data_IF_261690279788
#
_entry.id   IF_261690279788
#
_cell.length_a   1.000
_cell.length_b   1.000
_cell.length_c   1.000
_cell.angle_alpha   90.00
_cell.angle_beta   90.00
_cell.angle_gamma   90.00
#
_symmetry.space_group_name_H-M   'P 1'
#
loop_
_entity.id
_entity.type
_entity.pdbx_description
1 polymer ?
#
# COMPACT_ATOMS: atom_id res chain seq x y z
N UNK A 1 21.34 3.61 -9.37
CA UNK A 1 22.06 2.53 -9.84
C UNK A 1 23.56 2.64 -8.68
N UNK A 2 23.76 1.04 -8.69
CA UNK A 2 25.33 1.12 -7.92
C UNK A 2 25.87 -0.12 -8.66
N UNK A 3 27.59 -0.13 -8.56
CA UNK A 3 27.97 -1.57 -8.67
C UNK A 3 27.80 -2.46 -8.28
N UNK A 4 27.36 -3.30 -8.81
CA UNK A 4 27.36 -5.22 -8.66
C UNK A 4 28.08 -5.70 -7.14
N UNK A 5 29.48 -5.17 -7.24
CA UNK A 5 30.47 -5.17 -5.73
C UNK A 5 29.89 -4.39 -4.56
N UNK A 6 29.58 -3.84 -4.61
CA UNK A 6 28.45 -2.91 -3.54
C UNK A 6 27.69 -3.69 -2.93
N UNK A 7 27.14 -4.54 -3.72
CA UNK A 7 25.58 -5.21 -3.30
C UNK A 7 25.94 -6.82 -2.72
N UNK A 8 25.50 -7.17 -1.68
CA UNK A 8 26.28 -8.56 -0.89
C UNK A 8 25.25 -9.30 -0.90
N UNK A 9 23.44 -9.35 -1.39
CA UNK A 9 23.23 -10.25 -2.07
C UNK A 9 22.05 -9.32 -2.93
N UNK A 10 22.21 -10.17 -3.95
CA UNK A 10 20.92 -9.16 -5.36
C UNK A 10 20.09 -10.05 -5.59
N UNK A 11 18.67 -9.28 -5.22
CA UNK A 11 17.09 -10.25 -5.54
C UNK A 11 16.81 -10.17 -7.20
N UNK A 12 16.60 -10.98 -7.69
CA UNK A 12 15.83 -11.11 -9.11
C UNK A 12 14.28 -10.55 -9.36
N UNK A 13 14.38 -10.10 -10.09
CA UNK A 13 12.86 -9.49 -10.54
C UNK A 13 12.29 -10.16 -11.65
N UNK A 14 11.16 -9.87 -11.91
CA UNK A 14 10.15 -10.31 -13.05
C UNK A 14 9.31 -8.94 -13.35
N UNK A 15 8.97 -9.13 -14.98
CA UNK A 15 7.70 -8.38 -15.04
C UNK A 15 6.31 -9.17 -15.05
N UNK A 16 5.73 -8.19 -14.69
CA UNK A 16 3.85 -9.13 -14.12
C UNK A 16 3.16 -8.15 -14.72
N UNK A 17 2.46 -8.56 -16.16
CA UNK A 17 1.78 -8.28 -17.29
C UNK A 17 0.60 -8.39 -16.25
N UNK A 18 -0.86 -7.77 -16.61
CA UNK A 18 -2.37 -7.66 -16.57
C UNK A 18 -2.84 -6.98 -17.50
N UNK A 19 -3.69 -7.47 -18.14
CA UNK A 19 -4.96 -6.85 -18.89
C UNK A 19 -6.26 -6.55 -18.22
N UNK A 20 -6.50 -5.37 -17.63
CA UNK A 20 -7.65 -4.79 -17.11
C UNK A 20 -8.88 -4.50 -18.01
N UNK A 21 -9.54 -4.77 -17.50
CA UNK A 21 -10.72 -4.74 -18.33
C UNK A 21 -11.81 -4.23 -17.40
N UNK A 22 -13.32 -3.63 -18.63
CA UNK A 22 -14.27 -3.15 -17.88
C UNK A 22 -15.13 -3.51 -17.75
N UNK A 23 -16.21 -3.27 -17.02
CA UNK A 23 -17.21 -4.56 -16.23
C UNK A 23 -18.16 -5.46 -17.85
N UNK A 24 -18.24 -4.68 -18.74
CA UNK A 24 -18.78 -4.94 -20.58
C UNK A 24 -17.84 -5.91 -20.86
N UNK A 25 -16.33 -6.20 -20.70
CA UNK A 25 -15.17 -6.98 -20.82
C UNK A 25 -14.71 -6.49 -21.88
N UNK A 26 -14.31 -5.41 -22.06
CA UNK A 26 -13.56 -3.82 -23.29
C UNK A 26 -12.11 -4.36 -22.21
N UNK A 27 -11.19 -3.98 -23.27
CA UNK A 27 -9.88 -3.74 -22.83
C UNK A 27 -10.03 -2.03 -21.76
N UNK A 28 -9.93 -1.64 -20.75
CA UNK A 28 -9.49 -0.64 -20.41
C UNK A 28 -8.14 -0.27 -20.39
N UNK A 29 -7.37 -0.89 -20.16
CA UNK A 29 -5.60 -0.88 -19.97
C UNK A 29 -4.62 -2.12 -19.70
N UNK A 30 -3.50 -1.93 -20.37
CA UNK A 30 -2.45 -2.90 -20.23
C UNK A 30 -1.68 -2.53 -18.67
N UNK A 31 -1.37 -3.33 -17.91
CA UNK A 31 -0.73 -3.10 -16.55
C UNK A 31 0.39 -3.95 -16.57
N UNK A 32 1.75 -3.14 -16.33
CA UNK A 32 2.50 -3.90 -16.40
C UNK A 32 3.66 -3.31 -15.24
N UNK A 33 4.18 -4.08 -14.22
CA UNK A 33 5.21 -4.36 -12.95
C UNK A 33 6.19 -5.07 -12.39
N UNK A 34 6.90 -4.23 -12.66
CA UNK A 34 8.37 -4.94 -12.07
C UNK A 34 8.49 -5.48 -10.55
N UNK A 35 8.34 -6.65 -10.43
CA UNK A 35 8.07 -6.99 -8.83
C UNK A 35 9.47 -7.69 -8.40
N UNK A 36 10.18 -7.90 -7.35
CA UNK A 36 10.70 -8.45 -6.63
C UNK A 36 10.32 -10.20 -6.67
N UNK A 37 11.51 -11.12 -6.78
CA UNK A 37 11.07 -12.24 -6.49
C UNK A 37 11.85 -12.52 -4.87
N UNK A 38 10.54 -11.98 -4.39
CA UNK A 38 11.02 -11.66 -2.33
C UNK A 38 11.35 -13.38 -1.55
N UNK A 39 11.24 -14.55 -2.36
CA UNK A 39 11.15 -15.75 -2.04
C UNK A 39 12.39 -15.92 -1.67
N UNK A 40 13.50 -15.29 -2.69
CA UNK A 40 15.02 -15.51 -3.08
C UNK A 40 15.57 -14.79 -1.14
N UNK A 41 15.13 -13.38 -0.66
CA UNK A 41 15.45 -12.68 -0.07
C UNK A 41 15.99 -13.58 1.37
N UNK A 42 16.84 -13.15 2.08
CA UNK A 42 17.25 -13.70 2.83
C UNK A 42 17.08 -12.80 4.18
N UNK A 43 17.00 -13.53 5.77
CA UNK A 43 16.81 -12.93 6.93
C UNK A 43 17.92 -12.35 7.55
N UNK A 44 18.29 -11.17 7.93
CA UNK A 44 18.90 -10.91 8.63
C UNK A 44 20.26 -10.55 8.12
N UNK A 45 20.03 -10.18 5.90
CA UNK A 45 21.03 -9.50 5.18
C UNK A 45 19.39 -8.67 4.54
N UNK A 46 18.74 -9.13 3.94
CA UNK A 46 17.40 -8.34 2.77
C UNK A 46 16.85 -7.82 3.65
N UNK A 47 16.52 -8.19 4.68
CA UNK A 47 15.45 -7.49 5.58
C UNK A 47 15.19 -8.27 7.11
N UNK A 48 15.02 -7.51 8.21
CA UNK A 48 14.60 -7.81 9.60
C UNK A 48 13.48 -8.23 10.07
N UNK A 49 12.28 -7.66 9.46
CA UNK A 49 10.92 -7.95 10.18
C UNK A 49 10.48 -7.63 9.20
N UNK A 50 8.68 -8.85 8.72
CA UNK A 50 8.04 -8.36 7.64
C UNK A 50 6.50 -8.12 8.17
N UNK A 51 6.12 -7.78 9.58
CA UNK A 51 4.51 -8.05 9.62
C UNK A 51 4.22 -6.23 9.28
N UNK A 52 2.84 -7.19 8.83
CA UNK A 52 2.39 -5.79 8.17
C UNK A 52 0.49 -6.01 8.53
N UNK A 53 -0.44 -5.57 9.61
CA UNK A 53 -1.31 -6.00 9.93
C UNK A 53 -2.14 -5.85 8.35
N UNK A 54 -3.00 -6.34 8.37
CA UNK A 54 -4.11 -5.63 7.32
C UNK A 54 -5.54 -6.24 8.36
N UNK A 55 -6.66 -5.28 7.68
CA UNK A 55 -7.91 -5.29 8.40
C UNK A 55 -8.02 -6.58 8.48
N UNK A 56 -9.14 -7.14 9.55
CA UNK A 56 -9.43 -8.76 9.49
C UNK A 56 -10.89 -8.30 8.92
N UNK A 57 -11.67 -9.64 8.72
CA UNK A 57 -12.65 -9.79 7.74
C UNK A 57 -13.96 -9.49 9.31
N UNK A 58 -13.67 -10.24 10.43
CA UNK A 58 -14.36 -9.75 11.16
C UNK A 58 -14.70 -8.50 11.76
N UNK A 59 -13.74 -7.78 11.89
CA UNK A 59 -13.50 -6.06 12.11
C UNK A 59 -14.33 -5.58 10.95
N UNK A 60 -14.02 -5.69 9.89
CA UNK A 60 -14.64 -5.33 8.64
C UNK A 60 -15.98 -5.10 8.78
N UNK A 61 -16.24 -6.58 9.68
CA UNK A 61 -18.03 -6.62 9.62
C UNK A 61 -18.67 -5.81 10.62
N UNK A 62 -18.09 -5.74 11.50
CA UNK A 62 -18.00 -4.89 13.24
C UNK A 62 -18.13 -3.42 12.50
N UNK A 63 -17.23 -2.67 11.74
CA UNK A 63 -17.16 -1.80 11.70
C UNK A 63 -18.39 -1.07 10.60
N UNK A 64 -19.01 -2.16 9.54
CA UNK A 64 -19.96 -2.32 8.97
C UNK A 64 -21.08 -2.42 9.59
N UNK A 65 -21.53 -2.68 10.66
CA UNK A 65 -22.53 -2.99 11.57
C UNK A 65 -22.59 -1.86 12.54
N UNK A 66 -21.29 -1.31 13.10
CA UNK A 66 -21.24 0.12 13.90
C UNK A 66 -21.40 1.02 12.58
N UNK A 67 -21.48 1.38 11.69
CA UNK A 67 -21.63 1.93 10.76
C UNK A 67 -23.28 2.48 10.40
N UNK A 68 -23.80 1.00 10.22
CA UNK A 68 -25.61 1.32 9.76
C UNK A 68 -26.30 1.69 11.07
N UNK A 69 -25.74 1.08 12.50
CA UNK A 69 -26.32 1.31 13.45
C UNK A 69 -26.18 3.09 14.18
N UNK A 70 -25.30 3.78 13.37
CA UNK A 70 -25.26 4.95 14.09
C UNK A 70 -25.18 5.74 12.78
N UNK A 71 -25.48 5.36 11.77
CA UNK A 71 -26.06 6.40 10.37
C UNK A 71 -24.49 6.84 9.76
N UNK A 72 -23.33 5.95 9.62
CA UNK A 72 -22.54 6.48 8.48
C UNK A 72 -22.40 5.55 7.95
N UNK A 73 -21.79 6.15 6.67
CA UNK A 73 -21.89 5.82 5.27
C UNK A 73 -20.15 5.08 5.01
N UNK A 74 -20.25 4.05 4.52
CA UNK A 74 -19.26 3.66 3.95
C UNK A 74 -18.57 3.88 2.37
N UNK A 75 -17.18 4.59 2.88
CA UNK A 75 -16.60 4.99 1.20
C UNK A 75 -15.13 4.46 1.08
N UNK A 76 -15.02 4.55 0.11
CA UNK A 76 -13.89 3.85 -0.64
C UNK A 76 -12.62 4.75 -1.24
N UNK A 77 -11.55 4.23 -0.62
CA UNK A 77 -10.12 5.14 -1.59
C UNK A 77 -8.93 4.08 -1.75
N UNK A 78 -8.29 4.18 -2.52
CA UNK A 78 -7.56 3.58 -3.04
C UNK A 78 -5.96 4.09 -3.59
N UNK A 79 -4.42 4.13 -2.48
CA UNK A 79 -3.58 4.71 -2.70
C UNK A 79 -3.12 3.39 -3.66
N UNK A 80 -2.10 4.95 -4.69
CA UNK A 80 -1.73 4.69 -5.92
C UNK A 80 -0.40 4.12 -5.84
N UNK A 81 0.03 2.59 -6.05
CA UNK A 81 1.04 2.09 -5.98
C UNK A 81 1.74 2.27 -4.57
N UNK A 82 0.78 2.13 -3.10
CA UNK A 82 1.45 2.00 -1.91
C UNK A 82 2.84 1.51 -1.56
N UNK A 83 3.38 0.55 -1.71
CA UNK A 83 4.83 0.57 -1.36
C UNK A 83 5.67 1.44 -2.03
N UNK A 84 5.62 1.47 -3.42
CA UNK A 84 6.36 2.48 -3.71
C UNK A 84 6.55 4.25 -2.97
N UNK A 85 5.48 4.22 -2.38
CA UNK A 85 5.33 5.57 -1.46
C UNK A 85 6.17 5.34 0.12
N UNK A 86 6.64 4.60 0.09
CA UNK A 86 6.68 4.09 1.46
C UNK A 86 8.74 4.43 1.25
N UNK A 87 9.71 4.44 2.65
CA UNK A 87 10.55 4.18 2.40
C UNK A 87 11.39 2.97 2.34
N UNK A 88 12.50 2.53 1.52
CA UNK A 88 12.58 1.42 1.87
C UNK A 88 13.60 1.39 3.08
N UNK A 89 13.73 0.70 4.14
CA UNK A 89 14.17 0.74 5.23
C UNK A 89 15.56 -0.38 5.40
N UNK A 90 15.22 -1.18 5.05
CA UNK A 90 16.37 -2.12 4.45
C UNK A 90 17.50 -2.29 3.06
N UNK A 91 18.82 -2.57 3.69
CA UNK A 91 19.78 -2.62 2.57
C UNK A 91 19.41 -3.73 1.56
N UNK A 92 18.72 -3.44 0.74
CA UNK A 92 18.21 -4.27 -0.43
C UNK A 92 18.64 -4.01 -1.71
N UNK A 93 18.94 -4.57 -2.37
CA UNK A 93 19.62 -4.87 -3.97
C UNK A 93 18.65 -5.27 -4.63
N UNK A 94 18.35 -4.76 -5.74
CA UNK A 94 17.48 -5.42 -6.52
C UNK A 94 18.15 -6.17 -7.99
N UNK A 95 18.11 -6.61 -9.33
CA UNK A 95 18.10 -6.59 -10.90
C UNK A 95 17.62 -5.63 -11.05
N UNK A 96 18.46 -5.03 -12.13
CA UNK A 96 17.28 -3.87 -13.12
C UNK A 96 16.64 -4.69 -13.99
N UNK A 97 15.55 -4.05 -14.26
CA UNK A 97 14.58 -4.76 -15.06
C UNK A 97 14.64 -5.17 -16.35
N UNK A 98 14.54 -6.91 -16.70
CA UNK A 98 15.04 -6.65 -18.18
C UNK A 98 14.83 -5.63 -19.14
N UNK A 99 15.25 -5.41 -20.01
CA UNK A 99 15.40 -4.48 -21.21
C UNK A 99 15.78 -3.01 -20.65
N UNK A 100 16.02 -2.91 -19.72
CA UNK A 100 16.48 -1.57 -19.15
C UNK A 100 17.68 -1.91 -18.62
N UNK A 101 18.38 -3.04 -18.84
CA UNK A 101 19.77 -2.65 -18.14
C UNK A 101 21.19 -2.07 -18.64
N UNK A 102 21.64 -1.54 -17.86
CA UNK A 102 22.68 -0.34 -18.09
C UNK A 102 23.95 -0.95 -17.64
N UNK A 103 25.05 -0.35 -17.73
CA UNK A 103 26.45 -1.21 -17.61
C UNK A 103 27.42 -0.14 -17.31
N UNK A 104 28.66 -0.97 -16.51
CA UNK A 104 29.73 0.03 -16.47
C UNK A 104 30.45 0.16 -17.36
N UNK A 105 31.63 0.93 -16.99
CA UNK A 105 32.74 0.95 -18.11
C UNK A 105 33.85 -0.48 -18.82
N UNK A 106 33.58 -1.30 -17.75
CA UNK A 106 34.05 -2.84 -17.41
C UNK A 106 32.91 -3.91 -18.24
N UNK A 107 31.97 -3.50 -18.36
CA UNK A 107 30.72 -4.36 -19.06
C UNK A 107 30.12 -4.91 -18.30
N UNK A 108 30.27 -4.55 -16.76
CA UNK A 108 29.20 -5.13 -15.79
C UNK A 108 27.80 -4.65 -15.75
N UNK A 109 26.67 -5.84 -15.23
CA UNK A 109 25.63 -4.84 -15.00
C UNK A 109 25.50 -3.85 -13.39
N UNK A 110 24.95 -3.02 -13.67
CA UNK A 110 24.59 -2.38 -12.53
C UNK A 110 23.37 -2.81 -11.74
N UNK A 111 23.54 -2.74 -10.53
CA UNK A 111 22.43 -3.17 -9.43
C UNK A 111 21.71 -2.18 -9.09
N UNK A 112 19.96 -2.25 -8.42
CA UNK A 112 19.12 -1.19 -8.17
C UNK A 112 19.30 -1.39 -6.70
N UNK A 113 20.10 -0.28 -6.04
CA UNK A 113 19.53 -0.47 -4.15
C UNK A 113 17.91 0.41 -4.67
N UNK A 114 17.30 -0.51 -3.64
CA UNK A 114 15.76 0.18 -3.18
C UNK A 114 16.16 1.64 -2.11
N UNK A 115 15.59 2.33 -2.73
CA UNK A 115 15.09 3.72 -1.71
C UNK A 115 13.61 3.76 -1.17
N UNK A 116 12.82 3.42 -2.34
CA UNK A 116 11.75 2.91 -1.91
C UNK A 116 11.02 1.61 -1.74
N UNK A 117 9.78 1.09 -1.18
CA UNK A 117 9.18 -0.11 -1.35
C UNK A 117 9.03 -0.72 -3.12
N UNK A 118 9.45 -2.11 -3.06
CA UNK A 118 8.84 -2.60 -4.56
C UNK A 118 8.22 -3.58 -4.67
N UNK A 119 7.16 -3.74 -5.26
CA UNK A 119 6.65 -4.71 -5.44
C UNK A 119 7.02 -6.53 -5.19
N UNK A 120 6.40 -7.20 -4.17
CA UNK A 120 7.48 -8.58 -4.23
C UNK A 120 8.56 -8.98 -2.93
N UNK A 121 8.87 -7.49 -2.51
CA UNK A 121 9.49 -7.29 -1.40
C UNK A 121 8.77 -8.03 -0.01
N UNK A 122 9.43 -8.69 0.77
CA UNK A 122 8.95 -9.27 2.06
C UNK A 122 8.41 -8.14 3.06
N UNK A 123 9.41 -6.96 3.43
CA UNK A 123 9.32 -5.71 3.93
C UNK A 123 8.15 -4.72 3.29
N UNK A 124 8.12 -4.70 2.03
CA UNK A 124 7.41 -3.67 1.74
C UNK A 124 6.01 -3.24 2.19
N UNK A 125 4.92 -4.14 2.69
CA UNK A 125 3.78 -3.92 3.50
C UNK A 125 4.29 -3.26 4.92
N UNK A 126 5.32 -3.56 5.54
CA UNK A 126 5.61 -3.36 6.61
C UNK A 126 6.00 -1.96 6.69
N UNK A 127 6.97 -1.58 5.52
CA UNK A 127 7.08 -0.07 5.56
C UNK A 127 6.23 1.01 5.41
N UNK A 128 5.20 0.07 4.11
CA UNK A 128 4.05 1.10 3.41
C UNK A 128 3.50 1.18 5.00
N UNK A 129 3.05 0.17 5.92
CA UNK A 129 2.13 0.26 6.80
C UNK A 129 2.63 1.17 7.89
N UNK A 130 4.30 1.24 8.10
CA UNK A 130 4.55 2.36 8.93
C UNK A 130 4.65 3.70 8.24
N UNK A 131 4.74 4.12 6.82
CA UNK A 131 4.75 5.10 6.62
C UNK A 131 3.26 5.94 7.04
N UNK A 132 1.94 4.97 6.09
CA UNK A 132 0.73 5.83 6.37
C UNK A 132 0.33 5.73 7.98
N UNK A 133 0.45 4.67 8.89
CA UNK A 133 0.67 5.16 10.52
C UNK A 133 0.82 6.36 10.87
N UNK A 134 2.70 6.33 10.32
CA UNK A 134 2.60 7.99 10.63
C UNK A 134 2.24 9.24 10.52
N UNK A 135 1.65 9.43 9.47
CA UNK A 135 0.87 10.46 8.60
C UNK A 135 -0.60 10.33 9.29
N UNK A 136 -1.56 9.09 9.70
CA UNK A 136 -2.66 9.16 10.28
C UNK A 136 -2.45 9.21 11.84
N UNK A 137 -1.37 9.23 12.25
CA UNK A 137 -1.36 9.40 13.89
C UNK A 137 -0.73 11.20 13.79
N UNK A 138 -0.34 11.82 13.13
CA UNK A 138 0.13 13.29 13.33
C UNK A 138 -1.05 13.73 12.32
N UNK A 139 -1.96 13.38 12.17
CA UNK A 139 -3.48 14.18 12.17
C UNK A 139 -4.64 13.91 13.07
N UNK A 140 -4.30 13.00 13.95
CA UNK A 140 -5.26 12.84 15.26
C UNK A 140 -5.70 11.44 15.34
N UNK A 141 -5.19 10.68 13.98
CA UNK A 141 -6.06 9.38 14.42
C UNK A 141 -5.67 8.59 15.33
N UNK A 142 -6.26 8.30 15.86
CA UNK A 142 -5.97 7.22 16.92
C UNK A 142 -6.43 5.57 16.45
N UNK A 143 -4.57 4.65 16.55
CA UNK A 143 -4.95 3.38 16.13
C UNK A 143 -5.39 2.53 17.27
N UNK A 144 -6.50 1.50 16.49
CA UNK A 144 -6.75 0.18 17.84
C UNK A 144 -6.32 -1.02 17.75
N UNK A 145 -6.27 -1.06 19.47
CA UNK A 145 -4.91 -2.10 19.56
C UNK A 145 -5.54 -3.58 19.73
N UNK A 146 -6.92 -3.56 19.48
CA UNK A 146 -7.69 -5.36 18.96
C UNK A 146 -7.14 -5.36 17.61
N UNK A 147 -7.23 -4.37 16.41
CA UNK A 147 -6.92 -4.29 15.45
C UNK A 147 -6.54 -3.48 14.76
N UNK A 148 -4.85 -3.38 14.74
CA UNK A 148 -3.95 -2.07 14.22
C UNK A 148 -3.90 -1.54 12.81
N UNK A 149 -4.68 -2.31 12.18
CA UNK A 149 -5.59 -1.52 10.85
C UNK A 149 -6.55 -0.71 10.90
N UNK A 150 -7.57 -0.65 12.22
CA UNK A 150 -8.64 0.19 12.66
C UNK A 150 -7.88 1.41 13.52
N UNK A 151 -8.41 2.28 12.54
CA UNK A 151 -7.78 4.10 13.22
C UNK A 151 -9.95 4.83 13.44
N UNK A 152 -9.49 5.80 14.43
CA UNK A 152 -10.96 6.56 14.68
C UNK A 152 -10.20 7.53 14.61
N UNK A 153 -11.16 8.78 14.38
CA UNK A 153 -10.94 10.25 14.71
C UNK A 153 -12.59 11.22 15.02
N UNK A 154 -12.44 11.36 16.49
CA UNK A 154 -13.57 12.10 16.84
C UNK A 154 -13.07 13.85 16.19
N UNK A 155 -14.06 14.80 15.96
CA UNK A 155 -14.03 15.84 15.08
C UNK A 155 -15.35 16.42 15.02
N UNK A 156 -15.32 17.58 14.69
CA UNK A 156 -16.37 18.31 14.39
C UNK A 156 -17.11 17.77 13.21
N UNK A 157 -17.01 17.19 12.27
CA UNK A 157 -17.65 16.37 11.79
C UNK A 157 -18.15 15.15 11.86
N UNK A 158 -17.89 14.73 13.87
CA UNK A 158 -18.47 13.24 14.31
C UNK A 158 -17.44 12.29 14.45
N UNK A 159 -17.65 11.11 14.58
CA UNK A 159 -16.48 10.45 14.79
C UNK A 159 -16.49 9.49 13.35
N UNK A 160 -15.28 9.25 12.94
CA UNK A 160 -14.69 8.40 11.76
C UNK A 160 -14.21 7.17 12.25
N UNK A 161 -13.90 6.61 11.11
CA UNK A 161 -13.22 5.08 11.37
C UNK A 161 -12.64 4.81 10.00
N UNK A 162 -11.58 4.35 9.75
CA UNK A 162 -11.00 4.17 8.78
C UNK A 162 -10.06 2.69 8.71
N UNK A 163 -10.49 1.60 8.05
CA UNK A 163 -9.86 -0.27 7.72
C UNK A 163 -8.98 -0.15 6.69
N UNK A 164 -7.74 -0.43 7.07
CA UNK A 164 -6.44 -0.62 6.34
C UNK A 164 -6.89 -2.16 5.68
N UNK A 165 -6.63 -2.25 4.33
CA UNK A 165 -6.40 -3.18 3.30
C UNK A 165 -5.36 -3.08 2.77
N UNK A 166 -4.04 -3.02 3.14
CA UNK A 166 -2.78 -2.54 2.06
C UNK A 166 -3.24 -0.84 1.68
N UNK A 167 -3.50 -1.10 0.38
CA UNK A 167 -3.76 0.36 -0.51
C UNK A 167 -5.31 0.82 -0.59
N UNK A 168 -6.07 -0.54 -0.02
CA UNK A 168 -7.44 0.04 -0.32
C UNK A 168 -7.55 0.18 1.34
N UNK A 169 -8.89 1.61 1.22
CA UNK A 169 -8.98 2.25 2.46
C UNK A 169 -11.01 2.08 3.04
N UNK A 170 -10.95 1.94 3.43
CA UNK A 170 -12.94 1.83 4.33
C UNK A 170 -12.85 3.16 4.52
N UNK A 171 -13.31 4.27 4.56
CA UNK A 171 -13.43 5.23 5.14
C UNK A 171 -15.23 5.62 5.59
N UNK A 172 -15.57 4.80 7.21
CA UNK A 172 -16.82 5.47 7.91
C UNK A 172 -17.21 6.78 8.10
N UNK A 173 -18.13 7.47 7.55
CA UNK A 173 -18.44 8.71 7.84
C UNK A 173 -19.52 9.36 7.57
N UNK A 174 -19.68 10.65 8.50
CA UNK A 174 -21.09 10.96 8.07
C UNK A 174 -22.16 11.43 6.66
N UNK A 175 -20.82 12.03 5.81
CA UNK A 175 -21.03 12.00 4.39
C UNK A 175 -19.70 12.37 3.43
N UNK A 176 -20.19 12.76 1.80
CA UNK A 176 -18.96 12.56 1.14
C UNK A 176 -18.47 13.69 1.50
N UNK A 177 -18.33 14.51 1.82
CA UNK A 177 -18.14 15.77 1.86
C UNK A 177 -17.19 15.81 3.07
N UNK A 178 -16.57 14.96 4.13
CA UNK A 178 -16.31 14.45 5.26
C UNK A 178 -14.84 13.39 4.37
N UNK A 179 -15.63 12.34 3.66
CA UNK A 179 -14.75 11.66 3.12
C UNK A 179 -13.62 12.00 2.21
N UNK A 180 -14.23 13.66 0.76
CA UNK A 180 -13.07 14.02 0.05
C UNK A 180 -12.17 14.94 0.91
N UNK A 181 -12.76 15.68 2.17
CA UNK A 181 -11.59 15.78 2.72
C UNK A 181 -10.41 14.94 3.88
N UNK A 182 -10.68 13.49 3.71
CA UNK A 182 -9.96 12.73 4.09
C UNK A 182 -9.38 12.03 3.09
N UNK A 183 -9.78 12.04 2.07
CA UNK A 183 -9.21 11.88 0.32
C UNK A 183 -7.91 13.20 -0.23
N UNK A 184 -8.40 14.11 0.63
CA UNK A 184 -7.55 15.35 0.09
C UNK A 184 -6.33 15.53 1.00
N UNK A 185 -6.50 14.85 2.15
CA UNK A 185 -5.49 14.97 3.23
C UNK A 185 -4.52 13.83 2.64
N UNK A 186 -5.45 12.52 2.06
CA UNK A 186 -4.70 11.72 1.99
C UNK A 186 -3.80 12.03 0.68
N UNK A 187 -4.43 12.55 -0.51
CA UNK A 187 -3.14 13.17 -1.54
C UNK A 187 -2.38 14.12 -1.36
N UNK A 188 -2.17 14.89 -0.23
CA UNK A 188 -1.41 15.91 0.54
C UNK A 188 0.18 14.90 0.66
N UNK A 189 -0.30 13.59 0.72
CA UNK A 189 0.57 12.81 1.15
C UNK A 189 1.55 11.45 0.34
N UNK A 190 -0.09 11.00 -0.24
CA UNK A 190 0.00 9.71 -1.11
C UNK A 190 -0.81 10.09 -2.25
N UNK A 191 -0.23 9.92 -3.17
CA UNK A 191 -1.58 9.85 -4.46
C UNK A 191 -2.67 8.63 -4.67
N UNK A 192 -4.01 9.29 -3.89
CA UNK A 192 -5.33 8.50 -3.16
C UNK A 192 -6.57 9.11 -4.17
N UNK A 193 -7.06 7.84 -4.62
CA UNK A 193 -8.54 7.68 -5.67
C UNK A 193 -9.26 7.66 -4.78
N UNK A 194 -10.32 8.67 -4.92
CA UNK A 194 -11.95 8.19 -3.91
C UNK A 194 -13.03 7.21 -5.07
N UNK A 195 -13.34 5.93 -4.27
CA UNK A 195 -14.18 4.96 -5.07
C UNK A 195 -15.60 5.44 -4.66
N UNK A 196 -15.95 6.48 -4.12
CA UNK A 196 -17.31 6.83 -3.81
C UNK A 196 -17.55 6.07 -2.47
N UNK A 197 -19.36 5.83 -2.83
CA UNK A 197 -19.83 5.11 -1.88
C UNK A 197 -19.38 3.75 -1.90
N UNK A 198 -19.20 2.90 -0.88
CA UNK A 198 -18.47 1.52 -1.04
C UNK A 198 -19.93 0.37 -1.69
N UNK A 199 -20.01 0.09 -2.33
CA UNK A 199 -21.26 -1.08 -2.81
C UNK A 199 -20.44 -2.86 -2.54
N UNK A 200 -19.02 -2.33 -2.90
CA UNK A 200 -18.53 -3.82 -2.82
C UNK A 200 -17.16 -3.81 -2.18
N UNK A 201 -16.76 -4.31 -1.27
CA UNK A 201 -15.29 -4.47 -0.68
C UNK A 201 -14.46 -5.77 0.10
N UNK A 202 -13.70 -5.79 -0.41
CA UNK A 202 -13.00 -7.33 0.01
C UNK A 202 -13.70 -8.75 -0.26
N UNK A 203 -14.25 -8.85 -1.58
CA UNK A 203 -15.17 -9.75 -1.83
C UNK A 203 -16.89 -10.08 -1.48
N UNK A 204 -16.61 -8.56 -0.42
CA UNK A 204 -18.33 -8.90 0.32
C UNK A 204 -19.06 -7.48 -0.80
N UNK A 205 -20.41 -7.78 -0.96
CA UNK A 205 -21.24 -6.87 -1.56
C UNK A 205 -22.58 -6.33 -0.20
#
# INVERSE_FOLDING_TARGET
>A
LVPRSEAPNVISGKWVVKIKKNSDGSIERYKARWCARGFSQKQDIDYSEVFAPVIRYSSVRLLLAYANLHSLKPFGADVSNAFARADCTDNLFVEQPHGYTTFDSAGNPFVCKLNKGLYGTKQAGRDWHRALRAKLLLAGWVQHESDPSIYSLDGPSGRQFLGIYVDDIIHLCSSLSVHDTFVSFCNSNFPTTSQGELSFILGMK
#
